data_IF_884757345434
#
_entry.id   IF_884757345434
#
_cell.length_a   1.000
_cell.length_b   1.000
_cell.length_c   1.000
_cell.angle_alpha   90.00
_cell.angle_beta   90.00
_cell.angle_gamma   90.00
#
_symmetry.space_group_name_H-M   'P 1'
#
loop_
_entity.id
_entity.type
_entity.pdbx_description
1 polymer ?
#
# COMPACT_ATOMS: atom_id res chain seq x y z
N UNK A 1 6.94 -6.02 8.43
CA UNK A 1 6.56 -6.76 7.83
C UNK A 1 7.43 -6.87 6.23
N UNK A 2 7.45 -7.95 5.06
CA UNK A 2 7.67 -8.21 3.95
C UNK A 2 7.25 -8.87 2.93
N UNK A 3 6.49 -8.20 1.84
CA UNK A 3 5.38 -8.52 0.66
C UNK A 3 6.23 -8.11 -0.87
N UNK A 4 6.29 -9.08 -1.22
CA UNK A 4 6.15 -9.17 -3.18
C UNK A 4 5.16 -9.10 -3.61
N UNK A 5 4.77 -8.00 -4.39
CA UNK A 5 3.91 -8.32 -5.80
C UNK A 5 4.00 -7.56 -6.94
N UNK A 6 3.25 -7.80 -7.96
CA UNK A 6 3.64 -7.68 -9.46
C UNK A 6 3.64 -6.03 -9.34
N UNK A 7 4.19 -5.50 -10.09
CA UNK A 7 3.60 -3.99 -10.57
C UNK A 7 2.45 -3.68 -11.11
N UNK A 8 2.01 -4.26 -12.15
CA UNK A 8 0.74 -3.88 -12.64
C UNK A 8 -0.73 -3.91 -11.56
N UNK A 9 -0.48 -5.27 -10.82
CA UNK A 9 -1.48 -5.24 -9.99
C UNK A 9 -1.37 -4.37 -8.55
N UNK A 10 -0.22 -4.36 -8.25
CA UNK A 10 -0.19 -3.50 -6.85
C UNK A 10 -0.58 -2.03 -7.63
N UNK A 11 -0.58 -1.59 -8.90
CA UNK A 11 -0.52 -0.08 -9.29
C UNK A 11 -2.55 0.13 -9.39
N UNK A 12 -2.51 -0.86 -10.06
CA UNK A 12 -4.34 -1.15 -10.50
C UNK A 12 -4.97 -1.06 -8.81
N UNK A 13 -4.11 -2.02 -7.71
CA UNK A 13 -5.32 -2.22 -6.83
C UNK A 13 -4.66 -0.72 -5.36
N UNK A 14 -3.51 0.06 -5.75
CA UNK A 14 -3.73 1.16 -4.80
C UNK A 14 -4.56 2.10 -5.45
N UNK A 15 -4.89 2.41 -7.03
CA UNK A 15 -5.89 3.24 -7.64
C UNK A 15 -6.78 2.93 -7.62
N UNK A 16 -7.57 1.96 -7.47
CA UNK A 16 -8.92 1.37 -6.99
C UNK A 16 -9.38 1.60 -5.67
N UNK A 17 -8.05 1.62 -4.09
CA UNK A 17 -8.76 1.27 -3.00
C UNK A 17 -8.14 3.16 -2.85
N UNK A 18 -7.27 3.73 -2.80
CA UNK A 18 -7.71 5.10 -2.84
C UNK A 18 -8.55 5.90 -3.33
N UNK A 19 -9.21 5.63 -3.62
CA UNK A 19 -10.86 5.72 -3.95
C UNK A 19 -11.58 5.90 -2.89
N UNK A 20 -11.03 5.42 -1.75
CA UNK A 20 -12.09 5.16 -0.81
C UNK A 20 -11.79 5.69 0.31
N UNK A 21 -10.55 6.00 0.13
CA UNK A 21 -9.86 7.32 1.13
C UNK A 21 -10.41 8.56 1.72
N UNK A 22 -10.55 8.83 2.36
CA UNK A 22 -10.88 9.77 2.65
C UNK A 22 -9.44 11.24 2.60
N UNK A 23 -10.09 12.32 1.06
CA UNK A 23 -8.93 12.85 0.79
C UNK A 23 -9.27 14.61 1.24
N UNK A 24 -10.02 14.85 2.14
CA UNK A 24 -10.43 15.97 2.39
C UNK A 24 -10.81 16.25 3.58
N UNK A 25 -10.49 15.22 4.68
CA UNK A 25 -10.96 15.24 6.12
C UNK A 25 -9.51 15.63 7.10
N UNK A 26 -9.55 16.80 7.77
CA UNK A 26 -8.14 17.11 8.34
C UNK A 26 -8.59 16.62 9.65
N UNK A 27 -10.00 16.23 10.31
CA UNK A 27 -10.30 16.23 11.68
C UNK A 27 -9.55 14.69 11.72
N UNK A 28 -9.46 13.87 10.97
CA UNK A 28 -9.12 12.28 10.51
C UNK A 28 -8.26 11.67 10.02
N UNK A 29 -6.93 12.24 9.86
CA UNK A 29 -6.08 12.31 8.85
C UNK A 29 -5.59 10.39 8.48
N UNK A 30 -6.37 9.48 9.86
CA UNK A 30 -5.91 8.16 9.92
C UNK A 30 -6.88 7.44 8.34
N UNK A 31 -8.17 7.77 7.89
CA UNK A 31 -8.70 8.11 6.95
C UNK A 31 -8.39 8.14 5.75
N UNK A 32 -7.46 9.05 4.99
CA UNK A 32 -6.42 9.49 4.28
C UNK A 32 -5.62 8.35 4.11
N UNK A 33 -5.48 7.25 4.32
CA UNK A 33 -4.24 6.54 4.44
C UNK A 33 -5.07 5.26 3.83
N UNK A 34 -4.51 3.61 3.54
CA UNK A 34 -4.55 2.89 3.09
C UNK A 34 -3.71 1.62 3.77
N UNK A 35 -4.66 1.19 4.44
CA UNK A 35 -3.79 0.08 5.54
C UNK A 35 -3.70 -1.20 4.73
N UNK A 36 -2.30 -1.50 4.71
CA UNK A 36 -1.87 -2.85 4.16
C UNK A 36 -1.64 -3.83 5.25
N UNK A 37 -2.50 -5.13 4.74
CA UNK A 37 -2.20 -6.60 6.05
C UNK A 37 -1.94 -7.67 5.29
N UNK A 38 -0.21 -8.05 5.53
CA UNK A 38 0.06 -9.64 4.83
C UNK A 38 0.00 -10.50 5.91
N UNK A 39 -0.82 -11.48 6.03
CA UNK A 39 -1.60 -12.31 6.74
C UNK A 39 -1.10 -13.88 6.32
N UNK A 40 -1.95 -14.62 7.12
CA UNK A 40 -2.08 -16.16 6.23
C UNK A 40 -2.96 -16.28 5.05
N UNK A 41 -3.93 -15.14 5.23
CA UNK A 41 -5.13 -15.07 4.29
C UNK A 41 -4.42 -14.39 2.94
N UNK A 42 -3.32 -13.99 3.03
CA UNK A 42 -2.67 -13.31 1.70
C UNK A 42 -2.77 -11.78 2.05
N UNK A 43 -2.66 -11.24 1.39
CA UNK A 43 -2.23 -9.70 1.34
C UNK A 43 -3.39 -9.06 0.99
N UNK A 44 -3.81 -8.28 2.04
CA UNK A 44 -5.40 -7.29 1.48
C UNK A 44 -5.22 -5.71 1.76
N UNK A 45 -5.31 -4.86 0.54
CA UNK A 45 -5.63 -3.60 0.94
C UNK A 45 -7.01 -2.84 1.06
N UNK A 46 -6.94 -2.04 2.15
CA UNK A 46 -8.64 -1.70 2.82
C UNK A 46 -8.13 0.15 2.91
N UNK A 47 -9.46 0.70 2.73
CA UNK A 47 -9.61 2.03 2.55
C UNK A 47 -11.03 2.37 3.24
N UNK A 48 -11.14 3.32 3.99
CA UNK A 48 -12.61 3.89 4.21
C UNK A 48 -13.02 5.18 4.29
N UNK A 49 -13.86 6.23 4.19
CA UNK A 49 -14.08 7.15 4.28
C UNK A 49 -15.59 7.00 5.66
N UNK A 50 -15.61 6.49 6.39
CA UNK A 50 -16.56 5.81 7.58
C UNK A 50 -18.40 5.75 6.84
N UNK A 51 -18.03 5.94 5.12
CA UNK A 51 -19.70 5.75 4.45
C UNK A 51 -19.83 4.61 3.73
N UNK A 52 -18.19 4.32 3.29
CA UNK A 52 -18.15 3.59 2.32
C UNK A 52 -16.40 2.81 2.38
N UNK A 53 -16.10 1.45 2.33
CA UNK A 53 -15.31 0.93 2.58
C UNK A 53 -14.88 -0.09 1.42
N UNK A 54 -13.06 -0.57 1.19
CA UNK A 54 -12.82 -1.21 0.91
C UNK A 54 -12.16 -2.06 1.20
N UNK A 55 -12.41 -3.72 1.05
CA UNK A 55 -11.20 -4.91 1.36
C UNK A 55 -11.17 -5.23 -0.16
N UNK A 56 -9.75 -5.10 -0.32
CA UNK A 56 -9.48 -5.79 -1.72
C UNK A 56 -8.25 -6.83 -1.19
N UNK A 57 -8.42 -7.81 -1.31
CA UNK A 57 -7.10 -9.27 -1.53
C UNK A 57 -6.13 -9.07 -3.12
N UNK A 58 -5.33 -8.98 -2.91
CA UNK A 58 -3.74 -9.11 -4.01
C UNK A 58 -3.12 -10.22 -3.87
N UNK A 59 -3.25 -10.89 -4.96
CA UNK A 59 -2.33 -11.90 -5.17
C UNK A 59 -0.42 -11.49 -5.17
N UNK A 60 0.21 -11.86 -4.00
CA UNK A 60 1.93 -11.65 -4.08
C UNK A 60 2.40 -12.65 -3.16
N UNK A 61 3.25 -12.64 -3.07
CA UNK A 61 4.04 -12.88 -1.80
C UNK A 61 4.60 -12.88 -0.36
N UNK A 62 4.05 -13.35 0.81
CA UNK A 62 4.24 -12.54 1.77
C UNK A 62 5.35 -13.63 2.33
N UNK A 63 6.82 -12.70 2.74
CA UNK A 63 7.50 -13.45 3.77
C UNK A 63 7.43 -13.24 4.91
N UNK A 64 6.85 -11.95 5.33
CA UNK A 64 6.65 -11.58 6.72
C UNK A 64 6.18 -11.04 6.93
N UNK A 65 4.96 -11.44 7.78
CA UNK A 65 3.39 -10.53 8.35
C UNK A 65 3.37 -9.34 8.92
N UNK A 66 2.78 -8.88 8.70
CA UNK A 66 2.43 -7.25 9.29
C UNK A 66 1.36 -6.30 9.08
N UNK A 67 1.29 -5.68 9.56
CA UNK A 67 0.04 -4.44 9.11
C UNK A 67 0.79 -3.38 9.12
N UNK A 68 0.30 -2.11 8.06
CA UNK A 68 1.03 -1.13 8.01
C UNK A 68 0.02 0.25 7.46
N UNK A 69 -0.27 1.11 7.56
CA UNK A 69 -0.90 2.13 7.14
C UNK A 69 0.06 3.52 6.41
N UNK A 70 -0.64 3.77 5.25
CA UNK A 70 0.51 4.34 4.51
C UNK A 70 -0.95 5.34 3.90
N UNK A 71 -0.17 7.01 3.56
CA UNK A 71 -1.20 7.83 3.14
C UNK A 71 -1.29 7.84 1.44
N UNK A 72 -2.71 7.53 1.22
CA UNK A 72 -3.37 7.08 -0.11
C UNK A 72 -2.47 7.75 -1.33
N UNK A 73 -2.41 9.14 -1.04
CA UNK A 73 -1.61 10.04 -1.90
C UNK A 73 0.05 9.70 -2.41
N UNK A 74 0.65 9.37 -0.86
CA UNK A 74 1.50 9.17 -1.57
C UNK A 74 2.05 7.56 -2.01
N UNK A 75 1.23 6.97 -1.45
CA UNK A 75 1.28 5.38 -2.33
C UNK A 75 0.72 5.69 -3.39
N UNK A 76 -0.39 6.49 -4.44
CA UNK A 76 -0.67 6.78 -5.22
C UNK A 76 0.47 6.94 -6.46
N UNK A 77 1.19 8.10 -5.58
CA UNK A 77 2.77 8.92 -6.20
C UNK A 77 3.46 8.01 -6.83
N UNK A 78 3.69 7.11 -5.33
CA UNK A 78 5.08 6.02 -5.72
C UNK A 78 4.54 4.99 -7.07
N UNK A 79 3.48 4.24 -7.17
CA UNK A 79 2.61 3.43 -8.17
C UNK A 79 3.04 3.95 -9.12
N UNK A 80 2.98 4.99 -9.31
CA UNK A 80 3.00 5.95 -10.61
C UNK A 80 4.42 6.36 -10.90
N UNK A 81 5.17 6.53 -10.21
CA UNK A 81 7.00 6.56 -9.67
C UNK A 81 7.46 5.52 -10.96
N UNK A 82 6.59 4.17 -10.43
CA UNK A 82 8.15 2.85 -11.15
C UNK A 82 7.68 2.86 -12.00
N UNK A 83 8.44 3.34 -13.63
CA UNK A 83 8.29 2.58 -14.75
C UNK A 83 8.71 1.93 -14.84
N UNK A 84 9.54 0.93 -14.04
CA UNK A 84 10.04 -0.56 -14.45
C UNK A 84 9.07 -1.54 -14.40
N UNK A 85 9.05 -2.66 -15.11
CA UNK A 85 8.59 -3.46 -15.24
C UNK A 85 9.02 -4.77 -14.16
N UNK A 86 7.81 -5.45 -13.58
CA UNK A 86 8.68 -6.89 -12.53
C UNK A 86 7.84 -6.36 -10.98
N UNK A 87 8.55 -7.22 -9.71
CA UNK A 87 8.02 -7.24 -8.56
C UNK A 87 8.50 -6.32 -7.55
N UNK A 88 7.24 -5.47 -6.92
CA UNK A 88 7.45 -4.83 -5.66
C UNK A 88 7.66 -5.11 -4.43
N UNK A 89 8.71 -4.64 -3.68
CA UNK A 89 9.01 -5.31 -2.61
C UNK A 89 9.02 -4.23 -1.49
N UNK A 90 8.17 -5.06 -0.89
CA UNK A 90 7.22 -3.40 0.41
C UNK A 90 8.13 -4.51 1.68
N UNK A 91 9.07 -3.67 2.20
CA UNK A 91 9.72 -3.82 3.95
C UNK A 91 8.98 -2.86 4.46
N UNK A 92 8.21 -3.45 5.98
CA UNK A 92 8.43 -2.27 7.00
C UNK A 92 9.08 -3.05 7.87
N UNK A 93 10.40 -1.99 8.61
CA UNK A 93 11.38 -2.06 9.67
C UNK A 93 11.19 -1.42 10.64
N UNK A 94 10.59 -1.14 12.03
CA UNK A 94 11.04 -0.09 12.92
C UNK A 94 9.29 0.70 12.53
N UNK A 95 9.59 1.97 12.35
CA UNK A 95 8.97 3.23 11.97
C UNK A 95 9.06 3.60 10.15
N UNK A 96 9.59 2.58 9.59
CA UNK A 96 10.04 3.34 8.27
C UNK A 96 9.73 1.96 7.20
N UNK A 97 8.97 2.63 6.21
CA UNK A 97 8.72 1.48 5.24
C UNK A 97 10.01 1.69 3.84
N UNK A 98 10.36 0.74 3.28
CA UNK A 98 11.19 0.86 1.58
C UNK A 98 9.92 -0.23 0.96
N UNK A 99 10.07 0.69 -0.16
CA UNK A 99 9.45 0.31 -1.08
C UNK A 99 10.34 0.09 -2.49
N UNK A 100 10.39 -1.17 -2.96
CA UNK A 100 11.79 -1.37 -3.83
C UNK A 100 11.09 -1.71 -5.08
N UNK A 101 11.87 -1.40 -6.16
CA UNK A 101 11.27 -2.03 -7.75
C UNK A 101 12.55 -2.29 -8.70
N UNK A 102 13.13 -3.34 -8.96
CA UNK A 102 14.47 -3.29 -9.85
C UNK A 102 15.60 -2.10 -8.86
N UNK A 103 15.42 -1.60 -10.45
CA UNK A 103 16.51 -0.15 -10.13
C UNK A 103 16.23 1.09 -9.00
N UNK A 104 14.97 1.35 -8.39
CA UNK A 104 14.16 2.20 -7.40
C UNK A 104 14.07 1.61 -5.84
N UNK A 105 14.20 2.49 -5.26
CA UNK A 105 13.68 2.37 -3.88
C UNK A 105 13.40 3.85 -3.33
N UNK A 106 12.24 3.56 -2.65
CA UNK A 106 11.50 4.84 -2.20
C UNK A 106 11.25 4.70 -0.25
N UNK A 107 11.73 4.92 0.41
CA UNK A 107 11.55 5.72 2.04
C UNK A 107 10.38 6.04 2.31
N UNK A 108 9.59 5.84 3.34
CA UNK A 108 8.72 6.86 4.14
C UNK A 108 8.89 5.92 5.13
N UNK A 109 8.47 7.45 6.22
CA UNK A 109 8.51 7.58 7.55
C UNK A 109 6.76 7.06 7.34
N UNK A 110 6.47 5.99 8.75
CA UNK A 110 5.01 5.87 9.03
C UNK A 110 5.05 6.34 10.22
#
# INVERSE_FOLDING_TARGET
MIISIEKNKFSEAVHTVARFSERKNTTLPVLSSILIIAGDDGIKMRATNLETGIDLKIEGTCKTKGVVAIPATILQQIATSFTQEGDITIEHTGDNISITTGTSKSSIKT
#
